data_IF_960443756722
#
_entry.id   IF_960443756722
#
_cell.length_a   1.000
_cell.length_b   1.000
_cell.length_c   1.000
_cell.angle_alpha   90.00
_cell.angle_beta   90.00
_cell.angle_gamma   90.00
#
_symmetry.space_group_name_H-M   'P 1'
#
loop_
_entity.id
_entity.type
_entity.pdbx_description
1 polymer ?
#
# COMPACT_ATOMS: atom_id res chain seq x y z
N UNK A 1 -12.29 -3.80 5.53
CA UNK A 1 -11.60 -3.08 4.87
C UNK A 1 -12.02 -1.71 4.40
N UNK A 2 -10.98 -0.66 4.49
CA UNK A 2 -10.82 0.60 4.11
C UNK A 2 -9.87 0.91 2.79
N UNK A 3 -10.68 2.01 2.33
CA UNK A 3 -10.14 2.89 0.84
C UNK A 3 -9.72 3.83 1.14
N UNK A 4 -8.63 4.54 0.61
CA UNK A 4 -8.02 5.69 0.86
C UNK A 4 -7.46 6.40 -0.85
N UNK A 5 -8.04 7.82 -1.42
CA UNK A 5 -7.62 7.84 -2.51
C UNK A 5 -6.04 7.96 -2.82
N UNK A 6 -5.49 8.42 -1.58
CA UNK A 6 -3.84 8.50 -1.64
C UNK A 6 -3.59 7.39 -0.54
N UNK A 7 -2.29 7.05 -1.25
CA UNK A 7 -1.29 6.24 -0.50
C UNK A 7 -1.09 6.75 1.28
N UNK A 8 -1.45 5.57 2.33
CA UNK A 8 -0.69 5.61 3.21
C UNK A 8 0.50 5.69 3.41
N UNK A 9 1.41 6.45 4.62
CA UNK A 9 3.08 6.65 4.32
C UNK A 9 3.91 4.97 4.43
N UNK A 10 2.66 3.93 4.95
CA UNK A 10 3.32 2.36 5.05
C UNK A 10 3.04 1.71 4.02
N UNK A 11 2.08 2.19 2.93
CA UNK A 11 2.49 1.78 1.36
C UNK A 11 3.97 1.87 0.87
N UNK A 12 4.98 2.18 2.04
CA UNK A 12 7.19 2.53 1.34
C UNK A 12 7.34 1.39 2.69
N UNK A 13 6.38 0.63 3.38
CA UNK A 13 7.32 -0.13 4.45
C UNK A 13 7.84 -1.85 3.65
N UNK A 14 8.46 -1.78 2.44
CA UNK A 14 9.01 -2.76 1.89
C UNK A 14 9.83 -3.27 2.87
N UNK A 15 11.13 -2.78 3.63
CA UNK A 15 11.65 -3.74 4.88
C UNK A 15 10.40 -3.93 5.92
N UNK A 16 11.13 -5.22 6.37
CA UNK A 16 10.43 -5.30 7.98
C UNK A 16 10.41 -4.71 8.79
N UNK A 17 9.71 -4.72 9.22
CA UNK A 17 9.82 -3.90 10.77
C UNK A 17 10.23 -4.65 12.26
N UNK A 18 9.63 -5.86 11.78
CA UNK A 18 9.74 -7.37 12.83
C UNK A 18 10.75 -7.79 12.68
N UNK A 19 11.71 -8.14 11.51
CA UNK A 19 12.65 -8.55 11.21
C UNK A 19 13.89 -8.49 10.40
N UNK A 20 14.95 -7.53 10.75
CA UNK A 20 15.66 -6.98 10.77
C UNK A 20 16.80 -7.79 9.53
N UNK A 21 16.63 -7.07 8.11
CA UNK A 21 17.53 -7.71 6.84
C UNK A 21 16.07 -8.31 6.06
N UNK A 22 14.87 -8.56 6.50
CA UNK A 22 13.66 -9.04 5.70
C UNK A 22 13.09 -7.86 4.97
N UNK A 23 12.42 -8.37 4.30
CA UNK A 23 11.94 -7.57 3.75
C UNK A 23 9.98 -8.30 3.70
N UNK A 24 9.34 -7.20 3.49
CA UNK A 24 7.56 -7.92 3.78
C UNK A 24 7.40 -8.41 2.27
N UNK A 25 6.54 -9.12 2.64
CA UNK A 25 5.91 -9.84 1.29
C UNK A 25 5.27 -8.71 0.09
N UNK A 26 5.75 -8.33 -0.99
CA UNK A 26 5.06 -8.13 -1.80
C UNK A 26 4.63 -8.49 -3.47
N UNK A 27 3.31 -8.62 -3.16
CA UNK A 27 2.57 -9.60 -4.58
C UNK A 27 2.29 -8.58 -5.52
N UNK A 28 2.48 -8.54 -6.91
CA UNK A 28 2.24 -7.89 -7.92
C UNK A 28 3.06 -7.30 -8.26
N UNK A 29 2.73 -6.03 -9.04
CA UNK A 29 3.98 -4.71 -9.49
C UNK A 29 4.10 -3.65 -9.82
N UNK A 30 5.27 -3.52 -8.66
CA UNK A 30 5.41 -1.60 -8.77
C UNK A 30 5.85 -1.61 -10.05
N UNK A 31 5.72 -0.19 -10.50
CA UNK A 31 5.67 0.46 -11.25
C UNK A 31 5.94 1.78 -11.57
N UNK A 32 5.83 2.64 -10.41
CA UNK A 32 5.57 3.75 -10.53
C UNK A 32 6.22 4.52 -8.82
N UNK A 33 6.89 5.49 -8.49
CA UNK A 33 7.10 6.20 -7.02
C UNK A 33 6.15 5.73 -6.27
N UNK A 34 5.67 5.50 -4.89
CA UNK A 34 4.30 5.39 -4.16
C UNK A 34 4.53 7.49 -3.80
N UNK A 35 3.22 7.62 -3.86
CA UNK A 35 3.33 9.40 -3.32
C UNK A 35 2.68 9.58 -2.17
N UNK A 36 2.26 8.74 -1.41
CA UNK A 36 2.09 8.84 0.17
C UNK A 36 3.07 9.78 0.64
N UNK A 37 1.83 10.79 1.65
CA UNK A 37 2.57 12.01 2.52
C UNK A 37 3.96 11.42 3.64
N UNK A 38 4.63 12.59 3.89
CA UNK A 38 5.64 12.32 4.43
C UNK A 38 5.39 12.14 5.84
N UNK A 39 4.46 12.46 6.52
CA UNK A 39 3.85 13.45 7.74
C UNK A 39 3.11 11.42 8.27
N UNK A 40 3.52 10.83 9.42
CA UNK A 40 2.67 9.70 9.46
C UNK A 40 1.95 10.15 11.01
N UNK A 41 0.39 10.00 10.28
CA UNK A 41 -0.58 10.09 11.48
C UNK A 41 -0.91 8.73 12.06
N UNK A 42 -0.24 7.84 11.94
CA UNK A 42 -0.95 6.54 12.61
C UNK A 42 -1.68 6.05 12.35
N UNK A 43 -1.70 5.88 11.03
CA UNK A 43 -3.07 5.67 10.31
C UNK A 43 -3.47 4.35 10.41
N UNK A 44 -2.21 3.04 9.84
CA UNK A 44 -2.51 1.90 10.00
C UNK A 44 -2.78 1.06 11.45
N UNK A 45 -1.88 2.19 12.45
CA UNK A 45 -2.26 1.32 13.84
C UNK A 45 -4.09 1.62 14.03
N UNK A 46 -4.89 2.68 13.68
CA UNK A 46 -5.50 2.82 14.21
C UNK A 46 -6.78 2.16 12.95
N UNK A 47 -6.14 2.05 12.14
CA UNK A 47 -7.06 0.55 11.21
C UNK A 47 -7.04 -0.40 11.35
N UNK A 48 -6.17 -0.83 11.99
CA UNK A 48 -5.70 -2.43 13.22
C UNK A 48 -6.37 -2.53 13.86
N UNK A 49 -6.24 -1.64 14.91
CA UNK A 49 -7.47 -1.46 16.17
C UNK A 49 -8.66 -1.65 15.98
N UNK A 50 -9.42 -1.32 14.62
CA UNK A 50 -10.51 -1.50 14.24
C UNK A 50 -10.87 -2.55 13.69
N UNK A 51 -10.16 -3.30 13.31
CA UNK A 51 -10.21 -5.17 13.02
C UNK A 51 -9.74 -4.60 11.40
N UNK A 52 -9.51 -4.17 10.61
CA UNK A 52 -9.40 -3.84 9.24
C UNK A 52 -8.07 -4.29 8.65
N UNK A 53 -8.38 -5.62 7.52
CA UNK A 53 -7.14 -6.48 7.53
C UNK A 53 -6.65 -6.00 6.21
N UNK A 54 -7.49 -5.10 5.02
CA UNK A 54 -7.15 -4.88 3.91
C UNK A 54 -7.38 -2.86 3.32
N UNK A 55 -6.50 -2.70 3.59
CA UNK A 55 -6.38 -0.98 2.90
C UNK A 55 -6.55 -1.04 1.31
N UNK A 56 -7.30 -0.50 1.13
CA UNK A 56 -7.05 -0.10 -0.53
C UNK A 56 -6.31 1.19 -0.76
N UNK A 57 -5.90 1.26 -1.79
CA UNK A 57 -5.65 2.85 -2.64
C UNK A 57 -5.62 2.74 -3.69
N UNK A 58 -6.06 4.46 -4.92
CA UNK A 58 -5.29 4.48 -5.87
C UNK A 58 -4.32 5.81 -5.91
N UNK A 59 -4.95 6.76 -6.68
CA UNK A 59 -3.73 8.13 -6.88
C UNK A 59 -2.51 7.42 -7.46
N UNK A 60 -1.62 6.19 -7.19
CA UNK A 60 -0.38 6.01 -8.42
C UNK A 60 -1.11 4.81 -9.50
N UNK A 61 -1.55 5.42 -10.21
CA UNK A 61 -2.28 4.61 -11.35
C UNK A 61 -1.84 3.42 -12.02
N UNK A 62 -0.36 3.45 -12.19
CA UNK A 62 0.67 2.41 -12.26
C UNK A 62 1.46 1.22 -11.50
N UNK A 63 0.82 1.54 -10.52
CA UNK A 63 1.41 0.50 -9.15
C UNK A 63 0.08 -0.74 -8.96
N UNK A 64 0.71 -1.83 -8.84
CA UNK A 64 -0.87 -2.74 -9.05
C UNK A 64 0.39 -4.14 -8.30
N UNK A 65 -0.23 -3.87 -6.79
CA UNK A 65 0.61 -4.76 -6.15
C UNK A 65 0.08 -4.40 -4.67
N UNK A 66 0.02 -5.48 -3.62
CA UNK A 66 -0.24 -5.97 -2.29
C UNK A 66 1.18 -6.09 -1.72
N UNK A 67 1.39 -4.95 -0.88
CA UNK A 67 2.24 -5.10 0.40
C UNK A 67 2.01 -5.67 1.78
N UNK A 68 1.96 -6.98 2.45
CA UNK A 68 1.63 -7.11 3.77
C UNK A 68 2.76 -6.54 4.54
N UNK A 69 1.86 -5.53 5.21
CA UNK A 69 2.79 -4.66 6.14
C UNK A 69 2.98 -5.73 7.70
N UNK A 70 4.02 -5.45 8.46
CA UNK A 70 4.25 -5.88 9.64
C UNK A 70 4.48 -5.16 10.46
N UNK A 71 4.37 -3.89 10.74
CA UNK A 71 4.13 -2.95 11.80
C UNK A 71 2.82 -3.24 12.59
N UNK A 72 1.50 -3.96 12.35
CA UNK A 72 0.93 -3.96 13.41
C UNK A 72 1.08 -5.52 13.49
N UNK A 73 -0.08 -5.62 14.68
CA UNK A 73 -0.45 -7.32 15.47
C UNK A 73 -1.45 -7.96 13.88
N UNK A 74 -1.93 -7.78 13.29
CA UNK A 74 -2.94 -7.99 12.19
C UNK A 74 -2.32 -8.10 10.69
N UNK A 75 -1.11 -7.41 10.80
CA UNK A 75 -0.22 -7.27 9.70
C UNK A 75 -1.12 -7.45 8.26
N UNK A 76 -1.70 -6.27 8.25
CA UNK A 76 -2.70 -5.70 6.72
C UNK A 76 -2.60 -5.55 5.70
N UNK A 77 -3.06 -6.27 4.65
CA UNK A 77 -2.47 -5.68 3.25
C UNK A 77 -2.79 -4.15 2.89
N UNK A 78 -1.91 -3.79 2.39
CA UNK A 78 -1.73 -2.61 1.88
C UNK A 78 -1.57 -2.75 0.19
N UNK A 79 -2.92 -2.74 -0.83
CA UNK A 79 -3.29 -2.96 -2.03
C UNK A 79 -3.61 -1.65 -2.55
N UNK A 80 -2.58 -1.44 -3.72
CA UNK A 80 -3.11 -0.53 -5.16
C UNK A 80 -4.00 -1.22 -5.58
N UNK A 81 -4.94 -0.38 -6.53
CA UNK A 81 -6.10 -0.85 -7.51
C UNK A 81 -5.77 -0.69 -9.01
N UNK A 82 -4.80 -0.37 -9.22
CA UNK A 82 -3.74 0.29 -10.42
C UNK A 82 -4.37 1.04 -11.46
N UNK A 83 -4.91 1.56 -12.86
CA UNK A 83 -5.48 2.20 -13.06
C UNK A 83 -7.27 1.79 -13.22
N UNK A 84 -7.50 1.49 -12.56
CA UNK A 84 -9.03 1.16 -12.80
C UNK A 84 -9.92 2.14 -11.64
N UNK A 85 -11.13 1.89 -12.59
CA UNK A 85 -11.93 2.58 -12.10
C UNK A 85 -12.67 3.79 -13.29
N UNK A 86 -13.43 4.38 -12.84
CA UNK A 86 -14.31 5.22 -14.33
C UNK A 86 -13.24 6.94 -14.54
N UNK A 87 -12.62 6.94 -15.38
CA UNK A 87 -12.06 7.69 -15.74
C UNK A 87 -10.44 7.53 -15.25
N UNK A 88 -9.98 6.51 -14.90
CA UNK A 88 -8.64 5.98 -14.87
C UNK A 88 -7.63 5.83 -15.74
N UNK A 89 -6.72 5.95 -15.58
CA UNK A 89 -5.56 5.96 -16.67
C UNK A 89 -4.27 5.27 -15.78
N UNK A 90 -3.80 4.80 -16.91
CA UNK A 90 -1.78 4.31 -16.62
C UNK A 90 -1.21 4.74 -17.38
N UNK A 91 0.30 4.93 -17.55
CA UNK A 91 1.28 4.84 -18.13
C UNK A 91 1.65 3.05 -18.60
N UNK A 92 1.54 2.92 -20.05
CA UNK A 92 1.49 1.60 -20.43
C UNK A 92 3.15 1.91 -20.91
N UNK A 93 3.95 1.22 -19.65
CA UNK A 93 5.59 0.82 -19.88
C UNK A 93 5.43 -0.45 -20.78
N UNK A 94 5.28 -0.16 -21.92
CA UNK A 94 6.09 -1.71 -22.58
C UNK A 94 7.31 -1.99 -22.28
N UNK A 95 7.39 -3.58 -21.29
CA UNK A 95 8.70 -3.86 -20.84
C UNK A 95 9.12 -4.95 -22.28
#
# INVERSE_FOLDING_TARGET
MAFFHIPLPEYLNTASKTHAGEKNPLIGTYKEGVTAPKYNSEGIATLDRLGVDVISCGHDHCNDYCLRDDSTPNRPWLCYGGGGGEGGYALVHHQ
#
